data_IF_323711243492
#
_entry.id   IF_323711243492
#
_cell.length_a   1.000
_cell.length_b   1.000
_cell.length_c   1.000
_cell.angle_alpha   90.00
_cell.angle_beta   90.00
_cell.angle_gamma   90.00
#
_symmetry.space_group_name_H-M   'P 1'
#
loop_
_entity.id
_entity.type
_entity.pdbx_description
1 polymer ?
#
# COMPACT_ATOMS: atom_id res chain seq x y z
N UNK A 1 8.81 -26.37 6.50
CA UNK A 1 9.06 -25.15 6.47
C UNK A 1 7.81 -24.62 5.58
N UNK A 2 7.20 -23.62 6.30
CA UNK A 2 5.97 -23.43 5.65
C UNK A 2 6.14 -21.38 5.13
N UNK A 3 5.66 -21.41 3.73
CA UNK A 3 5.42 -20.71 2.76
C UNK A 3 4.63 -19.84 3.03
N UNK A 4 4.80 -18.49 3.35
CA UNK A 4 3.73 -17.23 3.67
C UNK A 4 4.44 -15.98 2.67
N UNK A 5 3.32 -15.69 1.96
CA UNK A 5 3.15 -14.68 1.02
C UNK A 5 2.97 -12.97 1.49
N UNK A 6 3.77 -12.54 1.85
CA UNK A 6 3.64 -10.92 2.16
C UNK A 6 2.44 -10.36 1.11
N UNK A 7 1.84 -10.03 1.41
CA UNK A 7 0.72 -10.07 0.43
C UNK A 7 0.21 -8.81 0.73
N UNK A 8 1.18 -7.34 0.45
CA UNK A 8 0.04 -5.54 0.27
C UNK A 8 -0.81 -5.77 -0.96
N UNK A 9 -1.89 -6.48 -1.61
CA UNK A 9 -2.56 -6.48 -2.23
C UNK A 9 -2.43 -5.67 -3.45
N UNK A 10 -0.89 -5.04 -4.00
CA UNK A 10 -0.59 -4.47 -5.06
C UNK A 10 -0.21 -6.10 -5.95
N UNK A 11 0.31 -5.39 -7.38
CA UNK A 11 -0.32 -6.50 -8.74
C UNK A 11 1.00 -7.63 -8.41
N UNK A 12 2.49 -7.05 -7.48
CA UNK A 12 3.74 -7.63 -7.20
C UNK A 12 3.42 -9.08 -6.78
N UNK A 13 3.02 -8.55 -5.48
CA UNK A 13 2.33 -9.44 -4.04
C UNK A 13 1.17 -10.31 -4.62
N UNK A 14 0.28 -9.98 -5.41
CA UNK A 14 -0.71 -10.88 -6.20
C UNK A 14 -0.18 -11.64 -7.22
N UNK A 15 0.75 -11.55 -8.16
CA UNK A 15 1.36 -12.06 -9.29
C UNK A 15 2.09 -13.08 -8.06
N UNK A 16 2.80 -12.68 -7.23
CA UNK A 16 3.56 -13.95 -6.42
C UNK A 16 3.07 -14.98 -5.84
N UNK A 17 1.66 -14.62 -5.16
CA UNK A 17 0.60 -14.97 -4.55
C UNK A 17 -0.11 -16.46 -5.28
N UNK A 18 -0.25 -15.79 -6.50
CA UNK A 18 -0.97 -16.73 -7.52
C UNK A 18 0.23 -17.54 -7.96
N UNK A 19 1.65 -17.16 -8.80
CA UNK A 19 2.39 -17.91 -8.86
C UNK A 19 2.88 -19.20 -8.57
N UNK A 20 3.36 -19.08 -6.28
CA UNK A 20 3.45 -19.94 -5.44
C UNK A 20 2.02 -20.53 -5.08
N UNK A 21 0.77 -20.21 -5.78
CA UNK A 21 -0.44 -21.52 -5.09
C UNK A 21 -0.52 -20.98 -3.48
N UNK A 22 0.07 -19.57 -3.24
CA UNK A 22 0.24 -19.43 -1.84
C UNK A 22 -0.92 -20.22 -0.72
N UNK A 23 -0.62 -21.05 0.27
CA UNK A 23 -1.53 -21.61 1.10
C UNK A 23 -2.00 -20.09 2.38
N UNK A 24 -0.98 -19.04 2.65
CA UNK A 24 -0.95 -18.43 3.56
C UNK A 24 -0.60 -16.81 2.75
N UNK A 25 -1.78 -15.98 3.40
CA UNK A 25 -1.05 -14.75 2.73
C UNK A 25 -1.22 -13.80 4.16
N UNK A 26 -0.17 -13.02 3.93
CA UNK A 26 0.05 -12.04 5.40
C UNK A 26 0.01 -10.90 4.80
N UNK A 27 -0.91 -10.16 5.71
CA UNK A 27 -1.37 -8.95 5.47
C UNK A 27 -1.62 -8.04 6.82
N UNK A 28 -0.95 -6.72 6.73
CA UNK A 28 -0.57 -5.99 8.14
C UNK A 28 -1.66 -4.62 7.96
N UNK A 29 -2.79 -4.59 8.46
CA UNK A 29 -3.93 -3.30 8.27
C UNK A 29 -3.01 -2.13 8.86
N UNK A 30 -3.22 -1.03 7.81
CA UNK A 30 -3.09 0.21 8.71
C UNK A 30 -4.59 0.64 9.52
N UNK A 31 -5.99 -0.31 9.26
CA UNK A 31 -7.29 0.76 9.35
C UNK A 31 -7.55 1.70 8.74
N UNK A 32 -6.67 1.94 7.59
CA UNK A 32 -7.09 3.18 6.85
C UNK A 32 -7.10 2.61 5.56
N UNK A 33 -6.78 1.59 5.13
CA UNK A 33 -7.33 0.92 3.66
C UNK A 33 -8.63 1.49 3.21
N UNK A 34 -8.55 1.48 1.62
CA UNK A 34 -10.21 1.52 0.94
C UNK A 34 -10.73 0.11 1.45
N UNK A 35 -11.84 0.41 0.93
CA UNK A 35 -12.93 -0.79 0.57
C UNK A 35 -12.49 -1.76 -0.62
N UNK A 36 -11.69 -1.41 -1.65
CA UNK A 36 -11.51 -2.42 -2.68
C UNK A 36 -9.99 -3.02 -2.16
N UNK A 37 -9.34 -2.75 -1.15
CA UNK A 37 -8.52 -3.39 -0.76
C UNK A 37 -8.61 -4.64 0.06
N UNK A 38 -10.07 -4.64 0.63
CA UNK A 38 -10.28 -5.65 1.86
C UNK A 38 -11.06 -6.72 0.47
N UNK A 39 -11.73 -6.47 -0.37
CA UNK A 39 -12.21 -7.04 -1.74
C UNK A 39 -11.40 -8.01 -1.88
N UNK A 40 -10.13 -7.25 -2.71
CA UNK A 40 -9.31 -7.88 -3.15
C UNK A 40 -8.24 -9.14 -2.25
N UNK A 41 -8.53 -8.45 -1.36
CA UNK A 41 -7.98 -9.71 -0.36
C UNK A 41 -8.80 -11.09 -0.37
N UNK A 42 -10.16 -10.84 -0.05
CA UNK A 42 -11.24 -12.42 0.07
C UNK A 42 -11.17 -12.36 -1.28
N UNK A 43 -11.15 -11.64 -2.26
CA UNK A 43 -10.97 -12.11 -3.71
C UNK A 43 -9.61 -13.49 -4.01
N UNK A 44 -8.65 -12.71 -3.76
CA UNK A 44 -7.34 -13.62 -3.75
C UNK A 44 -7.37 -14.72 -2.88
N UNK A 45 -7.84 -14.81 -1.19
CA UNK A 45 -7.52 -15.54 -0.69
C UNK A 45 -8.86 -16.75 -1.10
N UNK A 46 -9.98 -16.67 -1.26
CA UNK A 46 -10.67 -17.12 -1.81
C UNK A 46 -10.34 -18.39 -3.10
N UNK A 47 -10.05 -17.59 -4.09
CA UNK A 47 -9.12 -18.02 -5.37
C UNK A 47 -8.25 -19.06 -5.22
N UNK A 48 -7.37 -18.60 -4.38
CA UNK A 48 -6.64 -19.67 -3.94
C UNK A 48 -6.78 -20.77 -2.86
N UNK A 49 -7.74 -20.63 -2.28
CA UNK A 49 -8.19 -21.66 -0.59
C UNK A 49 -7.51 -21.34 0.36
N UNK A 50 -6.62 -19.92 0.33
CA UNK A 50 -5.76 -19.78 1.11
C UNK A 50 -6.28 -18.86 2.74
N UNK A 51 -4.74 -19.12 3.53
CA UNK A 51 -5.17 -18.86 4.90
C UNK A 51 -4.70 -16.81 5.42
N UNK A 52 -5.35 -15.91 5.85
CA UNK A 52 -5.21 -15.03 5.79
C UNK A 52 -4.48 -14.52 7.21
N UNK A 53 -3.78 -14.36 7.25
CA UNK A 53 -2.61 -14.41 8.26
C UNK A 53 -2.29 -12.50 8.41
N UNK A 54 -3.48 -12.07 9.61
CA UNK A 54 -3.01 -10.73 10.34
C UNK A 54 -2.55 -10.45 11.76
N UNK A 55 -0.99 -10.31 11.97
CA UNK A 55 -0.53 -10.32 13.54
C UNK A 55 -1.43 -8.83 13.77
N UNK A 56 -1.27 -9.14 15.23
CA UNK A 56 -1.45 -8.14 15.97
C UNK A 56 -0.90 -6.65 15.73
N UNK A 57 -0.93 -5.43 15.60
CA UNK A 57 -0.32 -4.35 15.34
C UNK A 57 -1.02 -3.25 15.52
N UNK A 58 -0.79 -1.75 15.88
CA UNK A 58 -1.09 -0.58 15.85
C UNK A 58 -1.73 -0.39 14.82
N UNK A 59 -2.48 0.68 14.62
CA UNK A 59 -3.55 1.39 13.42
C UNK A 59 -2.43 2.89 13.34
N UNK A 60 -3.25 2.89 11.97
CA UNK A 60 -2.77 4.89 11.72
C UNK A 60 -3.06 5.77 12.74
N UNK A 61 -4.38 5.43 13.03
CA UNK A 61 -5.01 5.98 14.03
C UNK A 61 -4.33 5.98 15.52
N UNK A 62 -4.15 4.92 15.88
CA UNK A 62 -3.47 4.52 17.13
C UNK A 62 -2.20 4.95 17.09
N UNK A 63 -1.22 5.47 15.92
CA UNK A 63 0.15 5.71 15.79
C UNK A 63 -0.09 7.32 16.11
N UNK A 64 -1.04 7.78 15.00
CA UNK A 64 -0.76 9.34 14.78
C UNK A 64 -1.41 9.77 16.42
N UNK A 65 -2.00 9.75 16.89
CA UNK A 65 -2.23 9.40 18.45
C UNK A 65 -0.89 9.65 19.38
N UNK A 66 -0.47 8.11 19.11
CA UNK A 66 0.39 8.15 20.21
C UNK A 66 1.61 9.15 19.80
N UNK A 67 2.13 9.54 18.42
CA UNK A 67 3.40 10.21 18.05
C UNK A 67 2.73 12.12 18.35
N UNK A 68 0.93 12.00 17.95
CA UNK A 68 0.78 13.77 17.89
C UNK A 68 1.57 13.99 16.76
N UNK A 69 1.41 13.29 15.20
CA UNK A 69 2.36 13.74 14.23
C UNK A 69 1.59 12.72 13.13
N UNK A 70 1.69 13.77 11.84
CA UNK A 70 1.36 13.13 10.53
C UNK A 70 2.75 11.97 10.38
N UNK A 71 2.23 10.84 9.56
CA UNK A 71 3.35 10.44 9.19
C UNK A 71 4.01 11.02 7.67
N UNK A 72 5.13 11.11 7.40
CA UNK A 72 5.87 11.83 5.79
C UNK A 72 6.74 10.74 5.81
N UNK A 73 7.50 11.60 5.02
CA UNK A 73 8.47 10.61 3.86
C UNK A 73 9.31 10.67 4.89
N UNK A 74 9.81 11.28 5.93
CA UNK A 74 11.05 11.51 7.01
C UNK A 74 10.88 10.09 7.88
N UNK A 75 9.32 10.74 8.77
CA UNK A 75 8.51 10.26 9.41
C UNK A 75 7.99 9.23 9.64
N UNK A 76 8.08 8.01 8.93
CA UNK A 76 7.87 6.52 8.28
C UNK A 76 7.70 5.80 9.82
N UNK A 77 6.48 6.00 10.88
CA UNK A 77 6.37 5.74 11.46
C UNK A 77 5.08 4.73 11.39
N UNK A 78 4.22 4.80 9.96
CA UNK A 78 3.19 3.74 10.07
C UNK A 78 3.65 2.24 8.95
N UNK A 79 5.17 2.86 8.48
CA UNK A 79 5.43 1.43 7.81
C UNK A 79 6.33 0.70 8.90
N UNK A 80 7.15 1.77 9.65
CA UNK A 80 7.99 0.76 11.02
C UNK A 80 7.43 0.07 12.07
N UNK A 81 6.16 0.41 12.25
CA UNK A 81 5.53 0.12 13.57
C UNK A 81 3.70 -0.78 12.84
N UNK A 82 3.53 -0.30 11.94
CA UNK A 82 2.69 -0.95 11.62
C UNK A 82 3.07 -2.15 10.68
N UNK A 83 3.89 -1.78 9.42
CA UNK A 83 3.88 -3.13 8.63
C UNK A 83 5.24 -3.77 9.28
N UNK A 84 6.46 -3.08 9.32
CA UNK A 84 7.70 -4.32 9.78
C UNK A 84 7.58 -4.93 11.53
N UNK A 85 7.30 -4.00 12.44
CA UNK A 85 7.43 -4.50 13.49
C UNK A 85 6.36 -5.96 13.78
N UNK A 86 5.23 -5.85 13.74
CA UNK A 86 4.78 -7.10 13.74
C UNK A 86 5.02 -8.10 12.80
N UNK A 87 5.21 -7.62 11.71
CA UNK A 87 5.42 -8.79 11.17
C UNK A 87 7.31 -9.61 11.24
N UNK A 88 7.87 -8.94 11.90
CA UNK A 88 9.46 -9.43 12.74
C UNK A 88 8.73 -10.39 13.83
N UNK A 89 7.75 -9.68 14.43
CA UNK A 89 7.38 -10.66 16.09
C UNK A 89 6.54 -11.51 15.29
N UNK A 90 5.60 -11.75 14.46
CA UNK A 90 5.12 -13.13 13.71
C UNK A 90 6.38 -13.83 13.66
N UNK A 91 7.25 -13.33 12.78
CA UNK A 91 8.19 -14.52 12.06
C UNK A 91 9.08 -15.22 13.53
N UNK A 92 9.30 -14.48 14.46
CA UNK A 92 9.89 -15.08 15.51
C UNK A 92 9.29 -15.80 16.40
N UNK A 93 8.01 -15.48 16.81
CA UNK A 93 6.88 -16.72 17.29
C UNK A 93 6.81 -17.55 16.24
N UNK A 94 6.70 -17.47 14.82
CA UNK A 94 7.18 -18.97 13.58
C UNK A 94 8.40 -19.20 13.59
N UNK A 95 9.59 -19.90 14.05
CA UNK A 95 10.56 -19.89 13.35
C UNK A 95 11.30 -20.63 12.48
N UNK A 96 9.70 -21.59 11.63
CA UNK A 96 10.06 -22.60 10.39
C UNK A 96 9.23 -21.74 9.33
N UNK A 97 8.76 -20.56 9.41
CA UNK A 97 7.88 -19.65 8.39
C UNK A 97 9.25 -19.04 7.16
N UNK A 98 8.93 -19.37 6.30
CA UNK A 98 9.67 -18.29 5.27
C UNK A 98 8.70 -17.22 4.45
N UNK A 99 9.52 -15.99 4.69
CA UNK A 99 8.54 -15.07 4.20
C UNK A 99 9.01 -14.68 2.65
N UNK A 100 7.80 -14.96 1.72
CA UNK A 100 7.92 -14.81 0.26
C UNK A 100 7.77 -13.11 0.48
N UNK A 101 9.11 -12.71 -0.65
CA UNK A 101 8.27 -11.33 -1.03
C UNK A 101 8.45 -10.76 -2.40
N UNK A 102 7.68 -10.23 -2.75
CA UNK A 102 7.22 -9.97 -4.58
C UNK A 102 7.93 -8.62 -4.50
N UNK A 103 9.36 -9.18 -4.53
CA UNK A 103 10.26 -8.41 -5.40
C UNK A 103 10.56 -8.73 -6.76
N UNK A 104 10.39 -7.96 -8.02
CA UNK A 104 11.04 -8.21 -9.11
C UNK A 104 12.15 -8.14 -9.51
N UNK A 105 12.56 -8.93 -10.72
CA UNK A 105 13.64 -9.13 -11.05
C UNK A 105 14.08 -7.69 -12.10
N UNK A 106 13.77 -6.93 -12.90
CA UNK A 106 13.66 -5.76 -13.09
C UNK A 106 14.25 -4.53 -12.00
N UNK A 107 13.77 -4.86 -10.48
CA UNK A 107 14.00 -3.99 -9.31
C UNK A 107 15.51 -4.64 -9.02
N UNK A 108 16.64 -4.73 -9.35
CA UNK A 108 17.64 -5.00 -8.59
C UNK A 108 18.45 -4.45 -7.73
N UNK A 109 17.99 -2.89 -7.90
CA UNK A 109 18.96 -2.25 -6.52
C UNK A 109 18.14 -2.44 -5.04
N UNK A 110 17.24 -2.97 -5.30
CA UNK A 110 16.31 -3.37 -3.58
C UNK A 110 17.03 -4.54 -2.75
N UNK A 111 17.60 -4.19 -1.58
CA UNK A 111 17.69 -5.28 -0.91
C UNK A 111 16.32 -5.78 -0.31
N UNK A 112 16.56 -6.78 0.82
CA UNK A 112 15.05 -6.90 1.17
C UNK A 112 14.40 -5.99 2.35
N UNK A 113 13.53 -5.77 3.28
CA UNK A 113 12.81 -5.06 3.66
C UNK A 113 13.01 -5.00 5.34
N UNK A 114 13.54 -6.01 5.62
CA UNK A 114 13.50 -6.47 6.69
C UNK A 114 14.96 -7.03 7.39
N UNK A 115 15.23 -6.67 8.55
CA UNK A 115 16.15 -7.49 9.41
C UNK A 115 16.49 -8.56 10.01
N UNK A 116 15.51 -9.29 9.07
CA UNK A 116 16.01 -10.70 9.57
C UNK A 116 16.69 -11.21 8.87
N UNK A 117 17.39 -12.29 9.16
CA UNK A 117 18.69 -13.38 8.75
C UNK A 117 18.09 -13.71 6.70
N UNK A 118 18.90 -13.31 6.28
CA UNK A 118 18.09 -13.48 4.30
C UNK A 118 17.79 -14.64 4.35
N UNK A 119 18.48 -15.85 4.79
CA UNK A 119 17.69 -17.30 4.94
C UNK A 119 16.19 -16.99 5.14
N UNK A 120 15.69 -16.58 5.61
CA UNK A 120 14.12 -16.52 6.24
C UNK A 120 13.32 -15.37 5.07
N UNK A 121 13.72 -15.08 4.15
CA UNK A 121 13.15 -14.46 2.88
C UNK A 121 13.03 -15.38 1.64
N UNK A 122 12.27 -15.21 0.92
CA UNK A 122 12.44 -15.59 -0.67
C UNK A 122 11.92 -14.70 -1.74
N UNK A 123 12.49 -14.90 -2.86
CA UNK A 123 12.33 -13.56 -3.82
C UNK A 123 11.44 -14.05 -4.93
N UNK A 124 10.35 -14.88 -5.00
CA UNK A 124 10.29 -16.01 -5.92
C UNK A 124 10.27 -15.15 -7.64
N UNK A 125 9.71 -14.10 -7.47
CA UNK A 125 9.67 -13.52 -9.02
C UNK A 125 10.66 -13.38 -9.21
N UNK A 126 11.79 -12.49 -8.34
CA UNK A 126 13.29 -12.17 -8.91
C UNK A 126 13.58 -13.56 -9.42
N UNK A 127 13.72 -14.94 -8.50
CA UNK A 127 14.16 -16.32 -8.55
C UNK A 127 13.77 -16.62 -10.16
N UNK A 128 12.40 -16.30 -10.37
CA UNK A 128 11.79 -16.68 -11.82
C UNK A 128 12.07 -15.91 -12.93
N UNK A 129 12.85 -14.70 -12.82
CA UNK A 129 13.31 -13.25 -13.39
C UNK A 129 11.60 -12.66 -14.18
N UNK A 130 10.63 -12.82 -13.22
CA UNK A 130 9.88 -12.11 -13.52
C UNK A 130 10.08 -10.48 -13.69
N UNK A 131 9.55 -9.71 -14.45
CA UNK A 131 9.63 -8.29 -14.17
C UNK A 131 7.81 -8.05 -15.00
N UNK A 132 7.86 -6.53 -14.62
CA UNK A 132 6.93 -6.21 -14.87
C UNK A 132 5.78 -6.86 -15.62
N UNK A 133 6.05 -7.11 -17.17
CA UNK A 133 5.35 -7.67 -17.53
C UNK A 133 4.68 -9.21 -17.42
N UNK A 134 5.15 -9.88 -17.00
CA UNK A 134 4.90 -11.49 -16.36
C UNK A 134 4.07 -11.21 -15.18
N UNK A 135 4.37 -9.93 -14.29
CA UNK A 135 3.75 -9.60 -13.20
C UNK A 135 2.07 -9.11 -14.14
N UNK A 136 1.71 -8.54 -14.89
CA UNK A 136 0.50 -8.08 -15.32
C UNK A 136 0.00 -8.54 -16.03
N UNK A 137 0.45 -9.93 -16.86
CA UNK A 137 0.03 -11.08 -17.71
C UNK A 137 -0.25 -11.90 -16.85
N UNK A 138 0.26 -11.91 -15.14
CA UNK A 138 0.25 -12.99 -14.41
C UNK A 138 -1.26 -12.93 -13.90
N UNK A 139 -1.23 -11.88 -13.66
CA UNK A 139 -2.60 -11.14 -12.99
C UNK A 139 -4.10 -10.73 -13.97
N UNK A 140 -3.79 -11.01 -15.37
CA UNK A 140 -4.80 -10.89 -16.34
C UNK A 140 -5.07 -12.46 -16.80
N UNK A 141 -4.17 -13.26 -16.93
CA UNK A 141 -4.84 -14.57 -17.19
C UNK A 141 -5.55 -15.16 -16.00
N UNK A 142 -5.48 -14.69 -14.34
CA UNK A 142 -5.81 -15.18 -14.01
C UNK A 142 -7.28 -14.57 -13.44
N UNK A 143 -7.60 -13.52 -14.14
CA UNK A 143 -8.38 -12.56 -14.22
C UNK A 143 -8.73 -11.34 -13.07
N UNK A 144 -7.46 -11.22 -12.65
CA UNK A 144 -7.68 -10.63 -11.44
C UNK A 144 -7.16 -9.00 -11.68
N UNK A 145 -8.22 -7.80 -11.90
CA UNK A 145 -8.22 -6.48 -11.64
C UNK A 145 -7.46 -6.08 -10.12
N UNK A 146 -6.35 -5.77 -10.19
CA UNK A 146 -5.79 -5.12 -8.69
C UNK A 146 -6.66 -3.53 -8.66
N UNK A 147 -6.14 -3.66 -7.14
CA UNK A 147 -7.46 -2.38 -6.75
C UNK A 147 -5.90 -1.18 -7.09
N UNK A 148 -6.74 0.33 -8.08
CA UNK A 148 -6.12 1.41 -8.16
C UNK A 148 -4.93 1.68 -6.80
N UNK A 149 -5.65 1.33 -5.84
CA UNK A 149 -4.69 2.14 -4.76
C UNK A 149 -4.54 0.83 -3.56
N UNK A 150 -3.49 0.34 -3.00
CA UNK A 150 -3.61 -0.41 -2.31
C UNK A 150 -2.64 0.45 -0.52
N UNK A 151 -2.26 1.29 -0.96
CA UNK A 151 -2.10 2.14 0.61
C UNK A 151 -3.03 2.89 0.92
N UNK A 152 -2.88 2.83 2.25
CA UNK A 152 -3.68 4.02 3.34
C UNK A 152 -4.56 5.04 2.37
N UNK A 153 -5.36 5.50 2.65
CA UNK A 153 -6.09 6.32 2.02
C UNK A 153 -5.67 7.80 2.29
N UNK A 154 -4.86 8.37 2.96
CA UNK A 154 -4.81 9.48 3.26
C UNK A 154 -2.78 9.25 3.48
N UNK A 155 -1.91 8.39 3.02
CA UNK A 155 -1.22 8.58 2.29
C UNK A 155 -0.59 9.62 2.09
N UNK A 156 0.88 10.27 2.32
CA UNK A 156 1.70 11.03 1.92
C UNK A 156 2.46 11.23 0.66
N UNK A 157 2.49 9.66 0.31
CA UNK A 157 3.06 9.71 -1.52
C UNK A 157 1.73 10.09 -2.33
N UNK A 158 0.79 10.12 -1.69
CA UNK A 158 -0.31 10.33 -3.31
C UNK A 158 0.02 11.17 -3.93
N UNK A 159 -0.34 11.18 -5.34
CA UNK A 159 -0.28 11.78 -6.23
C UNK A 159 -1.84 12.42 -6.23
N UNK A 160 -1.66 13.77 -7.08
CA UNK A 160 -2.82 15.35 -6.84
C UNK A 160 -3.68 14.47 -7.22
N UNK A 161 -4.11 13.67 -8.45
CA UNK A 161 -5.19 12.86 -9.22
C UNK A 161 -5.83 11.67 -8.36
N UNK A 162 -4.93 11.12 -7.20
CA UNK A 162 -5.47 10.48 -6.33
C UNK A 162 -5.88 11.19 -5.38
N UNK A 163 -5.70 12.39 -4.60
CA UNK A 163 -6.24 13.01 -3.37
C UNK A 163 -7.95 13.50 -3.90
N UNK A 164 -7.64 13.92 -5.29
CA UNK A 164 -9.22 13.81 -5.96
C UNK A 164 -10.42 13.28 -5.95
N UNK A 165 -10.14 11.56 -6.34
CA UNK A 165 -10.49 10.85 -6.15
C UNK A 165 -11.00 10.21 -4.77
N UNK A 166 -9.84 10.21 -3.93
CA UNK A 166 -10.40 10.34 -2.61
C UNK A 166 -11.32 11.15 -1.98
N UNK A 167 -11.12 12.34 -2.31
CA UNK A 167 -12.59 13.44 -1.98
C UNK A 167 -13.63 13.14 -2.49
N UNK A 168 -13.63 12.88 -3.60
CA UNK A 168 -15.05 12.40 -5.04
C UNK A 168 -15.75 11.10 -4.46
N UNK A 169 -14.91 10.31 -4.28
CA UNK A 169 -15.71 8.52 -4.39
C UNK A 169 -15.31 8.32 -2.61
N UNK A 170 -14.76 8.83 -1.83
CA UNK A 170 -14.75 8.24 -0.24
C UNK A 170 -14.99 9.83 0.81
N UNK A 171 -15.59 10.30 0.65
CA UNK A 171 -15.69 11.41 1.49
C UNK A 171 -15.48 11.06 3.22
N UNK A 172 -15.86 9.96 3.64
CA UNK A 172 -15.68 9.66 5.01
C UNK A 172 -14.20 9.43 5.30
N UNK A 173 -13.17 9.01 4.25
CA UNK A 173 -11.99 9.00 4.46
C UNK A 173 -11.48 10.51 4.66
N UNK A 174 -12.14 11.14 3.52
CA UNK A 174 -11.19 12.67 2.94
C UNK A 174 -11.90 13.14 4.58
N UNK A 175 -12.93 13.28 5.25
CA UNK A 175 -13.39 14.07 6.44
C UNK A 175 -12.32 13.90 7.58
N UNK A 176 -12.37 12.33 7.79
CA UNK A 176 -10.88 11.77 8.86
C UNK A 176 -9.54 12.16 8.53
N UNK A 177 -8.99 12.28 7.15
CA UNK A 177 -8.02 12.74 7.63
C UNK A 177 -7.69 14.32 7.26
N UNK A 178 -9.08 15.23 7.06
CA UNK A 178 -9.00 16.21 7.71
C UNK A 178 -9.06 16.92 9.31
N UNK A 179 -10.05 15.60 9.95
CA UNK A 179 -9.96 15.84 11.37
C UNK A 179 -8.65 15.89 11.66
N UNK A 180 -7.96 15.44 11.13
CA UNK A 180 -6.46 14.64 11.48
C UNK A 180 -5.64 15.51 11.19
N UNK A 181 -5.55 16.57 10.30
CA UNK A 181 -4.94 17.70 9.57
C UNK A 181 -5.05 18.78 11.16
N UNK A 182 -6.28 19.02 11.07
CA UNK A 182 -6.92 19.85 11.97
C UNK A 182 -6.62 19.83 13.64
N UNK A 183 -6.48 18.50 13.80
CA UNK A 183 -6.34 17.84 15.42
C UNK A 183 -4.66 18.06 15.56
N UNK A 184 -3.78 17.88 14.40
CA UNK A 184 -2.18 17.29 15.08
C UNK A 184 -1.94 19.26 14.43
N UNK A 185 -2.40 19.90 13.51
CA UNK A 185 -1.89 21.07 12.62
C UNK A 185 -1.03 21.00 12.23
N UNK A 186 -0.69 20.24 11.33
CA UNK A 186 -0.32 19.62 9.99
C UNK A 186 -0.94 19.12 9.00
N UNK A 187 0.23 19.12 7.78
CA UNK A 187 -0.87 18.11 6.67
C UNK A 187 0.12 16.58 5.88
N UNK A 188 -0.74 15.72 5.61
CA UNK A 188 -0.18 14.83 5.39
C UNK A 188 0.53 15.01 4.20
N UNK A 189 -0.08 16.03 2.98
CA UNK A 189 1.05 16.50 1.74
C UNK A 189 1.73 17.55 2.18
N UNK A 190 3.12 17.55 1.31
CA UNK A 190 4.45 18.51 1.63
C UNK A 190 3.91 19.26 0.44
N UNK A 191 3.98 20.81 1.02
CA UNK A 191 3.97 22.35 0.12
C UNK A 191 4.87 22.46 -0.66
N UNK A 192 5.69 21.87 -1.06
CA UNK A 192 6.87 22.05 -1.69
C UNK A 192 6.54 20.86 -3.16
N UNK A 193 5.18 20.33 -2.97
CA UNK A 193 5.28 18.93 -4.17
C UNK A 193 4.77 19.92 -5.45
N UNK A 194 4.23 21.17 -5.38
CA UNK A 194 3.25 21.46 -6.50
C UNK A 194 2.73 22.89 -6.29
N UNK A 195 2.40 23.41 -7.17
CA UNK A 195 1.33 24.89 -6.06
C UNK A 195 -0.37 24.33 -5.72
N UNK A 196 -0.69 23.22 -5.69
CA UNK A 196 -1.65 23.31 -4.66
C UNK A 196 -1.55 23.09 -3.75
N UNK A 197 -2.56 23.29 -2.56
CA UNK A 197 -3.13 23.70 -1.19
C UNK A 197 -1.98 22.52 -0.92
N UNK A 198 -1.48 22.21 0.54
CA UNK A 198 -0.49 21.16 1.13
C UNK A 198 -1.96 20.33 1.80
N UNK A 199 -3.19 21.69 2.54
CA UNK A 199 -4.18 20.99 3.23
C UNK A 199 -5.23 19.94 2.43
N UNK A 200 -5.96 18.79 3.24
CA UNK A 200 -6.77 18.57 2.37
C UNK A 200 -8.02 19.52 2.47
N UNK A 201 -8.01 20.19 3.38
CA UNK A 201 -9.49 21.68 3.78
C UNK A 201 -8.85 22.23 2.60
N UNK A 202 -7.56 22.82 2.09
CA UNK A 202 -7.31 23.64 1.22
C UNK A 202 -7.78 23.12 -0.10
N UNK A 203 -7.66 21.36 -0.23
CA UNK A 203 -7.74 21.03 -1.87
C UNK A 203 -9.26 21.08 -1.89
N UNK A 204 -10.09 20.70 -0.96
CA UNK A 204 -11.08 20.55 -0.97
C UNK A 204 -12.19 21.44 -1.63
N UNK A 205 -11.62 22.88 -0.97
CA UNK A 205 -12.25 24.06 -1.30
C UNK A 205 -11.55 24.28 -2.70
N UNK A 206 -11.10 23.71 -3.35
CA UNK A 206 -10.58 23.94 -4.79
C UNK A 206 -11.27 22.94 -5.77
N UNK A 207 -11.39 21.61 -4.94
CA UNK A 207 -12.21 20.73 -6.21
C UNK A 207 -13.70 21.04 -6.17
N UNK A 208 -14.46 21.62 -4.83
CA UNK A 208 -15.77 21.98 -4.59
C UNK A 208 -15.88 23.62 -5.62
N UNK A 209 -15.19 24.03 -5.99
CA UNK A 209 -15.39 25.33 -6.91
C UNK A 209 -15.22 24.63 -8.46
N UNK A 210 -14.91 23.30 -8.69
CA UNK A 210 -15.05 22.37 -9.74
C UNK A 210 -13.27 22.35 -10.70
N UNK A 211 -12.31 22.69 -9.53
CA UNK A 211 -10.34 22.57 -10.07
C UNK A 211 -10.39 21.01 -10.28
N UNK A 212 -9.98 20.81 -11.60
CA UNK A 212 -9.88 19.16 -11.53
C UNK A 212 -8.20 19.45 -11.79
N UNK A 213 -7.30 18.43 -10.78
CA UNK A 213 -5.88 18.04 -11.33
C UNK A 213 -5.54 17.29 -12.78
N UNK A 214 -4.95 17.60 -13.54
CA UNK A 214 -4.29 17.43 -14.86
C UNK A 214 -4.44 15.81 -14.56
N UNK A 215 -4.92 14.65 -15.31
CA UNK A 215 -5.46 13.50 -15.41
C UNK A 215 -5.60 12.84 -13.99
N UNK A 216 -6.74 13.65 -13.42
CA UNK A 216 -7.43 12.87 -12.64
C UNK A 216 -8.02 11.38 -12.97
N UNK A 217 -8.37 11.76 -13.90
CA UNK A 217 -9.48 10.28 -14.32
C UNK A 217 -8.27 9.61 -15.16
N UNK A 218 -7.51 9.38 -15.25
CA UNK A 218 -6.59 7.80 -15.09
C UNK A 218 -6.37 7.19 -14.58
N UNK A 219 -7.09 6.41 -13.85
CA UNK A 219 -7.21 5.39 -12.74
C UNK A 219 -5.76 4.56 -12.69
N UNK A 220 -5.02 4.18 -13.73
CA UNK A 220 -3.73 3.61 -14.53
C UNK A 220 -2.31 4.70 -14.39
N UNK A 221 -3.13 5.55 -14.07
CA UNK A 221 -1.50 6.91 -14.51
C UNK A 221 -0.39 6.90 -13.61
N UNK A 222 -0.66 5.62 -12.67
CA UNK A 222 0.53 5.62 -11.47
C UNK A 222 1.46 4.28 -12.24
N UNK A 223 0.61 3.41 -12.76
CA UNK A 223 1.21 2.60 -13.78
C UNK A 223 2.07 2.71 -14.99
N UNK A 224 1.33 3.83 -15.43
CA UNK A 224 1.50 4.34 -16.78
C UNK A 224 2.24 5.69 -16.71
N UNK A 225 2.06 6.42 -16.29
CA UNK A 225 3.17 7.94 -15.77
C UNK A 225 3.77 8.12 -14.64
N UNK A 226 5.25 8.57 -15.19
CA UNK A 226 5.64 9.31 -14.44
C UNK A 226 5.32 10.22 -13.77
N UNK A 227 5.89 10.41 -12.55
CA UNK A 227 5.27 10.85 -11.19
C UNK A 227 4.90 12.55 -11.53
N UNK A 228 6.02 13.15 -12.23
CA UNK A 228 6.24 14.50 -12.34
C UNK A 228 4.86 14.87 -13.69
N UNK A 229 4.42 13.99 -14.87
CA UNK A 229 3.69 13.96 -15.83
C UNK A 229 2.19 14.10 -15.17
N UNK A 230 2.13 13.49 -13.49
CA UNK A 230 0.71 13.54 -13.13
C UNK A 230 0.77 14.50 -11.95
N UNK A 231 1.18 15.61 -11.68
CA UNK A 231 1.43 16.57 -10.96
C UNK A 231 0.29 17.49 -11.76
#
# INVERSE_FOLDING_TARGET
>A
MTLVAAFSSGKDSTAMAIRLRAKYLFFTPTGNELPPVAEHIERVRAMLGAELIIPPGPSLASTIELFQCLPNWQKRFCTRLIKIKPAMAWMHEHPDAIMAVGLRADEETREGIYGLPDERYKFPLREAGWGLEEVLKCCEDHNVAIPTRTDCAVCFFQRLGEWWQLWRDWPDYWQQGEAWEDKIGHTFRSPSRDTWPASMRGLRERFERGDKPRGADDVHARERRCRVCTL
#
